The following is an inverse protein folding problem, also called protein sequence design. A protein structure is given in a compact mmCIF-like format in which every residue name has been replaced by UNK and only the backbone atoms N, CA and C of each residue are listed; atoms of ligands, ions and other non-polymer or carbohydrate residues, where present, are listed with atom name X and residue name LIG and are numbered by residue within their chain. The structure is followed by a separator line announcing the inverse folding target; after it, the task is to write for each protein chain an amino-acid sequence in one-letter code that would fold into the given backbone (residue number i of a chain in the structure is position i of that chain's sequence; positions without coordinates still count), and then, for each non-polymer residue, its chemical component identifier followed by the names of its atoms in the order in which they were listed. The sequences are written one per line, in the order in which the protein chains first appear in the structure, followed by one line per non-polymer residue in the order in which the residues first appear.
data_IF_004259456990
#
_entry.id   IF_004259456990
#
_cell.length_a   1.000
_cell.length_b   1.000
_cell.length_c   1.000
_cell.angle_alpha   90.00
_cell.angle_beta   90.00
_cell.angle_gamma   90.00
#
_symmetry.space_group_name_H-M   'P 1'
#
loop_
_entity.id
_entity.type
_entity.pdbx_description
1 polymer ?
#
# COMPACT_ATOMS: atom_id res chain seq x y z
N UNK A 1 -44.26 -14.98 -14.83
CA UNK A 1 -43.42 -15.69 -13.99
C UNK A 1 -44.82 -16.52 -12.82
N UNK A 2 -44.27 -17.80 -13.11
CA UNK A 2 -45.64 -17.93 -11.86
C UNK A 2 -44.98 -18.55 -10.65
N UNK A 3 -45.25 -17.90 -9.88
CA UNK A 3 -45.24 -17.82 -8.35
C UNK A 3 -44.71 -19.00 -7.88
N UNK A 4 -43.94 -18.99 -6.51
CA UNK A 4 -44.06 -20.17 -5.83
C UNK A 4 -43.93 -19.95 -4.39
N UNK A 5 -44.03 -21.00 -3.85
CA UNK A 5 -44.02 -21.29 -2.40
C UNK A 5 -43.01 -22.45 -1.48
N UNK A 6 -42.91 -22.17 -0.82
CA UNK A 6 -42.16 -23.53 0.10
C UNK A 6 -42.48 -23.41 1.37
N UNK A 7 -42.45 -24.68 2.05
CA UNK A 7 -43.31 -24.88 3.60
C UNK A 7 -42.65 -25.96 4.15
N UNK A 8 -42.56 -26.26 5.06
CA UNK A 8 -41.99 -27.69 5.73
C UNK A 8 -43.29 -28.04 6.92
N UNK A 9 -43.60 -29.44 6.55
CA UNK A 9 -44.28 -30.29 7.48
C UNK A 9 -43.77 -31.31 7.96
N UNK A 10 -44.33 -31.94 9.01
CA UNK A 10 -43.83 -33.16 9.36
C UNK A 10 -45.23 -33.70 9.93
N UNK A 11 -45.06 -35.39 9.15
CA UNK A 11 -46.20 -36.68 9.52
C UNK A 11 -46.66 -36.40 10.84
N UNK A 12 -47.80 -37.13 10.86
CA UNK A 12 -48.52 -37.46 12.21
C UNK A 12 -47.63 -37.64 13.67
N UNK A 13 -46.64 -38.66 13.15
CA UNK A 13 -45.79 -39.59 14.33
C UNK A 13 -44.36 -38.39 14.79
N UNK A 14 -44.50 -37.42 13.89
CA UNK A 14 -43.22 -36.95 14.18
C UNK A 14 -42.05 -37.53 13.40
N UNK A 15 -42.26 -38.26 12.84
CA UNK A 15 -40.48 -38.95 12.25
C UNK A 15 -40.34 -38.79 11.26
N UNK A 16 -41.07 -38.15 9.95
CA UNK A 16 -40.43 -36.93 8.95
C UNK A 16 -40.46 -35.83 9.03
N UNK A 17 -39.54 -34.75 8.39
CA UNK A 17 -39.55 -33.71 8.67
C UNK A 17 -38.86 -32.98 7.28
N UNK A 18 -40.32 -33.19 6.52
CA UNK A 18 -39.98 -33.22 5.29
C UNK A 18 -40.30 -31.12 4.55
N UNK A 19 -39.49 -30.69 3.96
CA UNK A 19 -39.57 -29.79 3.06
C UNK A 19 -40.00 -29.57 1.78
N UNK A 20 -41.13 -29.12 1.66
CA UNK A 20 -41.81 -29.23 0.21
C UNK A 20 -41.72 -27.79 -0.77
N UNK A 21 -42.16 -27.63 -2.18
CA UNK A 21 -41.96 -26.43 -2.89
C UNK A 21 -42.86 -27.24 -3.69
N UNK A 22 -43.84 -25.90 -4.08
CA UNK A 22 -44.90 -25.67 -5.01
C UNK A 22 -45.17 -24.67 -5.69
N UNK A 23 -46.24 -24.79 -6.64
CA UNK A 23 -46.28 -22.93 -7.71
C UNK A 23 -47.43 -22.55 -7.11
N UNK A 24 -47.82 -21.15 -7.38
CA UNK A 24 -48.61 -20.18 -7.37
C UNK A 24 -50.19 -21.20 -7.32
N UNK A 25 -50.29 -22.31 -8.25
CA UNK A 25 -51.27 -22.75 -8.20
C UNK A 25 -51.68 -23.95 -7.04
N UNK A 26 -51.12 -24.18 -6.67
CA UNK A 26 -51.08 -24.77 -5.16
C UNK A 26 -50.75 -26.64 -5.72
N UNK A 27 -49.67 -26.88 -6.59
CA UNK A 27 -49.62 -27.69 -7.41
C UNK A 27 -48.44 -28.22 -6.83
N UNK A 28 -47.97 -29.29 -5.93
CA UNK A 28 -46.55 -30.19 -5.25
C UNK A 28 -45.96 -30.57 -6.47
N UNK A 29 -44.36 -29.50 -6.15
CA UNK A 29 -43.47 -29.75 -7.44
C UNK A 29 -42.65 -31.01 -6.79
N UNK A 30 -41.97 -31.15 -5.87
CA UNK A 30 -41.22 -31.98 -4.97
C UNK A 30 -41.35 -31.91 -3.39
N UNK A 31 -41.09 -32.56 -2.46
CA UNK A 31 -41.08 -32.66 -1.36
C UNK A 31 -39.24 -33.08 -1.21
N UNK A 32 -38.74 -32.91 0.22
CA UNK A 32 -37.26 -33.75 0.89
C UNK A 32 -37.31 -33.99 1.98
N UNK A 33 -37.09 -34.92 2.39
CA UNK A 33 -36.83 -34.87 3.75
C UNK A 33 -35.70 -34.44 4.35
N UNK A 34 -35.83 -34.21 5.80
CA UNK A 34 -34.53 -33.66 6.03
C UNK A 34 -34.75 -34.55 7.80
N UNK A 35 -33.38 -34.69 8.01
CA UNK A 35 -32.56 -35.52 9.43
C UNK A 35 -33.18 -34.94 10.62
N UNK A 36 -33.58 -33.70 10.64
CA UNK A 36 -34.38 -32.82 12.25
C UNK A 36 -35.48 -32.17 11.37
N UNK A 37 -36.16 -31.85 12.93
CA UNK A 37 -37.18 -30.77 12.59
C UNK A 37 -36.75 -29.34 12.04
N UNK A 38 -37.63 -29.71 11.03
CA UNK A 38 -37.11 -27.41 10.30
C UNK A 38 -38.45 -26.87 10.52
N UNK A 39 -37.50 -26.27 11.33
CA UNK A 39 -38.20 -25.15 12.39
C UNK A 39 -38.37 -23.48 11.36
N UNK A 40 -37.47 -23.70 10.40
CA UNK A 40 -38.04 -21.74 9.47
C UNK A 40 -37.68 -22.82 8.15
N UNK A 41 -38.59 -22.05 7.40
CA UNK A 41 -38.33 -21.94 5.39
C UNK A 41 -38.38 -20.39 4.66
N UNK A 42 -37.55 -20.05 4.28
CA UNK A 42 -37.61 -19.05 3.87
C UNK A 42 -37.06 -19.07 1.90
N UNK A 43 -38.02 -18.65 1.10
CA UNK A 43 -37.90 -18.16 -0.06
C UNK A 43 -37.53 -17.46 -0.82
N UNK A 44 -36.83 -17.24 -1.90
CA UNK A 44 -35.99 -15.98 -2.39
C UNK A 44 -37.53 -15.16 -3.50
N UNK A 45 -37.30 -14.18 -3.68
CA UNK A 45 -38.53 -13.39 -4.51
C UNK A 45 -38.66 -13.84 -5.67
N UNK A 46 -37.42 -14.32 -6.42
CA UNK A 46 -37.65 -15.26 -8.04
C UNK A 46 -37.76 -16.92 -8.09
N UNK A 47 -38.35 -17.36 -6.55
CA UNK A 47 -38.93 -18.48 -6.28
C UNK A 47 -37.81 -19.67 -6.58
N UNK A 48 -36.73 -19.08 -6.97
CA UNK A 48 -35.23 -19.92 -7.26
C UNK A 48 -34.19 -20.65 -6.31
N UNK A 49 -34.42 -19.93 -5.11
CA UNK A 49 -33.68 -20.31 -4.02
C UNK A 49 -34.74 -20.47 -2.48
N UNK A 50 -34.44 -21.68 -2.17
CA UNK A 50 -35.06 -21.93 -0.89
C UNK A 50 -34.25 -22.47 0.05
N UNK A 51 -34.33 -21.56 1.47
CA UNK A 51 -33.64 -22.36 2.29
C UNK A 51 -34.46 -22.88 3.83
N UNK A 52 -33.68 -23.19 4.05
CA UNK A 52 -34.36 -24.01 5.56
C UNK A 52 -33.28 -24.34 6.86
N UNK A 53 -33.94 -24.30 8.13
CA UNK A 53 -32.94 -24.06 8.86
C UNK A 53 -34.00 -25.38 10.12
N UNK A 54 -32.70 -26.14 10.90
CA UNK A 54 -33.25 -27.39 11.49
C UNK A 54 -33.07 -26.72 12.93
N UNK A 55 -34.01 -27.77 13.43
CA UNK A 55 -33.66 -27.69 15.16
C UNK A 55 -32.14 -28.34 15.78
N UNK A 56 -31.68 -28.97 14.88
CA UNK A 56 -30.37 -29.91 15.27
C UNK A 56 -29.09 -28.65 15.01
N UNK A 57 -29.29 -27.28 14.47
CA UNK A 57 -28.61 -25.96 13.74
C UNK A 57 -27.93 -25.89 12.55
N UNK A 58 -28.60 -27.25 11.10
CA UNK A 58 -28.30 -27.45 10.23
C UNK A 58 -28.68 -26.42 9.11
N UNK A 59 -28.26 -25.45 9.04
CA UNK A 59 -28.84 -24.45 7.63
C UNK A 59 -28.55 -25.30 6.25
N UNK A 60 -29.61 -24.91 5.68
CA UNK A 60 -29.12 -24.77 3.97
C UNK A 60 -29.86 -24.40 2.77
N UNK A 61 -29.37 -23.97 1.96
CA UNK A 61 -29.50 -23.32 0.95
C UNK A 61 -29.79 -24.31 -1.08
N UNK A 62 -31.08 -24.45 -1.02
CA UNK A 62 -31.60 -25.22 -2.34
C UNK A 62 -31.80 -24.39 -3.42
N UNK A 63 -31.80 -25.07 -4.69
CA UNK A 63 -32.28 -24.93 -5.75
C UNK A 63 -33.48 -24.97 -6.29
N UNK A 64 -34.79 -24.76 -7.00
CA UNK A 64 -35.89 -24.84 -7.40
C UNK A 64 -35.86 -26.37 -7.80
N UNK A 65 -34.73 -26.71 -8.51
CA UNK A 65 -34.52 -27.93 -8.99
C UNK A 65 -34.33 -28.99 -7.64
N UNK A 66 -34.18 -28.52 -6.94
CA UNK A 66 -34.11 -29.24 -5.36
C UNK A 66 -32.36 -29.68 -5.08
N UNK A 67 -31.80 -28.73 -5.93
CA UNK A 67 -30.08 -28.87 -5.98
C UNK A 67 -29.93 -28.44 -4.35
N UNK A 68 -28.88 -28.81 -3.83
CA UNK A 68 -28.52 -28.18 -2.58
C UNK A 68 -27.18 -27.37 -3.08
N UNK A 69 -27.51 -26.43 -2.96
CA UNK A 69 -25.98 -24.89 -3.05
C UNK A 69 -25.01 -25.45 -2.01
N UNK A 70 -25.02 -24.71 -0.56
CA UNK A 70 -24.66 -25.40 0.42
C UNK A 70 -25.58 -25.53 1.61
N UNK A 71 -24.57 -25.91 2.51
CA UNK A 71 -24.77 -26.64 3.74
C UNK A 71 -24.10 -26.56 5.13
N UNK A 72 -24.55 -26.06 5.83
CA UNK A 72 -24.22 -25.73 7.07
C UNK A 72 -24.29 -25.70 8.37
N UNK A 73 -23.64 -26.81 9.29
CA UNK A 73 -23.80 -26.62 10.81
C UNK A 73 -23.26 -25.52 11.21
N UNK A 74 -24.15 -25.05 12.24
CA UNK A 74 -24.09 -24.40 12.98
C UNK A 74 -24.44 -24.28 14.53
N UNK A 75 -23.98 -25.43 14.90
CA UNK A 75 -24.21 -26.28 16.30
C UNK A 75 -25.10 -25.51 17.23
N UNK A 76 -25.83 -24.85 16.56
CA UNK A 76 -27.14 -23.89 17.49
C UNK A 76 -28.31 -24.38 16.55
N UNK A 77 -29.99 -24.38 17.51
CA UNK A 77 -31.14 -24.47 16.84
C UNK A 77 -31.28 -23.39 15.85
N UNK A 78 -31.23 -23.26 14.63
CA UNK A 78 -32.10 -22.36 13.27
C UNK A 78 -33.46 -21.96 13.71
N UNK A 79 -33.73 -21.10 14.33
CA UNK A 79 -35.30 -20.28 14.65
C UNK A 79 -35.26 -19.12 13.63
N UNK A 80 -34.39 -18.80 13.30
CA UNK A 80 -35.02 -17.85 11.62
C UNK A 80 -33.83 -17.59 10.79
N UNK A 81 -34.46 -17.85 9.51
CA UNK A 81 -33.91 -17.56 8.46
C UNK A 81 -34.36 -16.51 7.11
N UNK A 82 -33.60 -15.91 6.31
CA UNK A 82 -34.14 -15.43 5.38
C UNK A 82 -33.44 -14.46 3.94
N UNK A 83 -33.26 -14.55 3.63
CA UNK A 83 -32.97 -14.73 1.88
C UNK A 83 -32.90 -13.20 1.41
N UNK A 84 -31.74 -12.60 0.78
CA UNK A 84 -32.29 -11.62 0.15
C UNK A 84 -31.78 -12.26 -1.44
N UNK A 85 -32.98 -11.06 -2.08
CA UNK A 85 -33.14 -11.11 -3.82
C UNK A 85 -31.67 -11.55 -4.41
N UNK A 86 -31.84 -12.30 -5.60
CA UNK A 86 -30.47 -12.78 -5.92
C UNK A 86 -29.49 -13.77 -5.99
N UNK A 87 -28.41 -13.84 -5.90
CA UNK A 87 -27.84 -14.98 -5.76
C UNK A 87 -28.18 -16.07 -4.76
N UNK A 88 -28.73 -15.54 -4.01
CA UNK A 88 -28.98 -16.32 -2.56
C UNK A 88 -27.98 -16.17 -1.25
N UNK A 89 -27.75 -14.82 -0.87
CA UNK A 89 -27.08 -14.46 0.58
C UNK A 89 -28.23 -14.41 1.73
N UNK A 90 -27.89 -15.51 2.51
CA UNK A 90 -28.66 -15.96 3.83
C UNK A 90 -28.32 -15.21 5.13
N UNK A 91 -29.14 -14.77 5.57
CA UNK A 91 -29.20 -14.34 7.31
C UNK A 91 -29.96 -15.64 8.01
N UNK A 92 -28.99 -16.09 9.39
CA UNK A 92 -29.43 -17.19 9.73
C UNK A 92 -29.58 -16.32 10.81
N UNK A 93 -30.34 -16.42 12.01
CA UNK A 93 -30.43 -16.60 13.75
C UNK A 93 -30.77 -17.94 14.51
N UNK A 94 -29.86 -17.99 15.43
CA UNK A 94 -30.32 -19.15 16.37
C UNK A 94 -30.85 -18.44 17.52
N UNK A 95 -31.24 -20.07 18.54
CA UNK A 95 -31.88 -19.75 19.58
C UNK A 95 -30.65 -19.36 20.73
N UNK A 96 -29.92 -19.52 20.17
CA UNK A 96 -28.70 -18.62 21.57
C UNK A 96 -27.90 -16.89 21.07
N UNK A 97 -29.07 -16.57 20.04
CA UNK A 97 -28.87 -14.94 19.57
C UNK A 97 -27.45 -14.89 18.77
N UNK A 98 -27.13 -16.29 17.91
CA UNK A 98 -26.66 -16.13 17.25
C UNK A 98 -26.98 -15.34 15.79
N UNK A 99 -25.83 -14.63 14.69
CA UNK A 99 -26.39 -14.05 13.40
C UNK A 99 -25.20 -14.75 12.79
N UNK A 100 -25.71 -15.13 11.92
CA UNK A 100 -24.79 -15.16 10.63
C UNK A 100 -25.42 -14.67 9.38
N UNK A 101 -24.28 -13.78 8.77
CA UNK A 101 -24.29 -14.04 6.99
C UNK A 101 -23.70 -14.64 6.11
N UNK A 102 -24.32 -15.87 5.63
CA UNK A 102 -23.63 -16.67 4.85
C UNK A 102 -23.52 -15.93 2.58
N UNK A 103 -23.18 -16.04 2.48
CA UNK A 103 -22.87 -15.82 1.41
C UNK A 103 -23.45 -16.77 0.09
N UNK A 104 -23.81 -16.99 -0.86
CA UNK A 104 -24.01 -17.50 -1.87
C UNK A 104 -23.56 -19.07 -2.28
N UNK A 105 -21.85 -18.99 -1.90
CA UNK A 105 -21.83 -19.77 -2.31
C UNK A 105 -21.20 -20.95 -0.80
N UNK A 106 -22.34 -20.30 0.14
CA UNK A 106 -22.04 -20.98 1.33
C UNK A 106 -20.92 -20.46 2.23
N UNK A 107 -20.10 -19.45 2.09
CA UNK A 107 -19.30 -19.60 3.17
C UNK A 107 -19.76 -18.13 3.76
N UNK A 108 -19.51 -18.20 5.25
CA UNK A 108 -20.04 -16.79 6.61
C UNK A 108 -18.87 -15.83 5.87
N UNK A 109 -19.69 -14.87 5.33
CA UNK A 109 -19.15 -13.57 5.60
C UNK A 109 -18.57 -13.03 6.85
N UNK A 110 -19.53 -12.94 7.77
CA UNK A 110 -19.67 -12.15 9.16
C UNK A 110 -20.34 -13.16 10.71
N UNK A 111 -20.08 -13.41 11.59
CA UNK A 111 -21.02 -13.95 12.70
C UNK A 111 -21.07 -12.95 13.59
N UNK A 112 -22.19 -12.52 14.17
CA UNK A 112 -22.84 -11.21 15.62
C UNK A 112 -23.88 -11.87 16.31
N UNK A 113 -23.55 -11.54 16.96
CA UNK A 113 -24.64 -11.82 18.40
C UNK A 113 -25.45 -11.06 18.99
N UNK A 114 -26.65 -11.10 19.06
CA UNK A 114 -27.72 -10.28 20.20
C UNK A 114 -27.75 -11.08 21.34
N UNK A 115 -28.79 -10.37 22.73
CA UNK A 115 -28.48 -10.96 24.34
C UNK A 115 -29.54 -11.86 24.24
N UNK A 116 -30.51 -12.39 23.42
CA UNK A 116 -31.95 -12.69 23.32
C UNK A 116 -31.81 -13.76 22.35
N UNK A 117 -32.62 -15.01 22.55
CA UNK A 117 -33.08 -16.08 21.67
C UNK A 117 -33.83 -15.23 19.99
N UNK A 118 -33.20 -15.21 18.96
CA UNK A 118 -33.99 -14.50 17.71
C UNK A 118 -34.69 -15.70 17.51
N UNK A 119 -36.13 -14.60 17.42
CA UNK A 119 -37.44 -14.81 16.96
C UNK A 119 -37.67 -15.03 15.47
N UNK A 120 -37.43 -13.98 15.06
CA UNK A 120 -37.38 -13.54 13.70
C UNK A 120 -36.86 -12.68 12.75
N UNK A 121 -36.18 -12.41 11.81
CA UNK A 121 -35.14 -11.83 10.83
C UNK A 121 -36.30 -11.65 9.79
N UNK A 122 -35.21 -10.25 9.26
CA UNK A 122 -35.69 -9.62 7.40
C UNK A 122 -34.29 -9.22 7.26
N UNK A 123 -34.06 -9.34 5.97
CA UNK A 123 -33.05 -8.46 5.27
C UNK A 123 -33.58 -8.11 4.00
N UNK A 124 -33.28 -6.78 3.37
CA UNK A 124 -33.23 -5.84 2.34
C UNK A 124 -32.81 -6.35 1.12
N UNK A 125 -33.63 -5.59 -0.08
CA UNK A 125 -33.19 -6.30 -1.23
C UNK A 125 -31.80 -6.15 -1.57
N UNK A 126 -30.66 -5.12 -0.48
CA UNK A 126 -29.67 -4.73 -1.20
C UNK A 126 -28.46 -5.86 -0.58
N UNK A 127 -29.19 -6.30 0.87
CA UNK A 127 -28.27 -6.78 1.76
C UNK A 127 -27.98 -5.90 2.76
N UNK A 128 -27.57 -5.27 2.94
CA UNK A 128 -26.99 -3.63 3.19
C UNK A 128 -28.00 -3.51 4.70
N UNK A 129 -29.13 -3.88 5.09
CA UNK A 129 -29.81 -3.45 6.28
C UNK A 129 -30.28 -4.82 6.64
N UNK A 130 -30.18 -4.90 7.78
CA UNK A 130 -30.21 -6.78 8.48
C UNK A 130 -31.18 -6.43 9.67
N UNK A 131 -32.76 -6.47 9.87
CA UNK A 131 -33.51 -6.45 11.57
C UNK A 131 -33.53 -7.82 11.80
N UNK A 132 -33.27 -7.68 12.81
CA UNK A 132 -33.57 -9.23 14.06
C UNK A 132 -34.58 -8.32 15.11
N UNK A 133 -35.50 -9.82 15.54
CA UNK A 133 -36.19 -9.36 16.72
C UNK A 133 -35.88 -10.22 17.48
N UNK A 134 -35.54 -10.48 18.75
CA UNK A 134 -34.95 -11.43 19.79
C UNK A 134 -35.77 -11.35 21.04
N UNK A 135 -36.47 -12.31 21.69
CA UNK A 135 -37.29 -12.15 22.74
C UNK A 135 -37.30 -13.46 23.54
N UNK A 136 -37.63 -13.62 24.83
CA UNK A 136 -37.44 -14.57 25.66
C UNK A 136 -39.13 -14.22 26.56
N UNK A 137 -39.96 -15.26 26.90
CA UNK A 137 -41.08 -14.49 28.23
C UNK A 137 -41.53 -13.47 27.35
N UNK A 138 -41.53 -12.88 28.52
CA UNK A 138 -42.07 -11.05 28.09
C UNK A 138 -41.10 -9.88 27.73
N UNK A 139 -39.85 -10.28 27.72
CA UNK A 139 -38.68 -10.06 26.98
C UNK A 139 -38.60 -9.60 25.77
N UNK A 140 -38.66 -8.59 25.30
CA UNK A 140 -38.02 -8.04 23.48
C UNK A 140 -37.77 -7.45 23.25
N UNK A 141 -36.30 -7.70 22.10
CA UNK A 141 -35.46 -7.10 21.62
C UNK A 141 -36.02 -6.54 20.12
N UNK A 142 -35.58 -5.27 19.17
CA UNK A 142 -35.37 -5.11 18.24
C UNK A 142 -34.15 -4.78 17.76
N UNK A 143 -33.51 -5.18 17.16
CA UNK A 143 -32.08 -4.81 16.49
C UNK A 143 -31.69 -4.64 14.79
N UNK A 144 -31.10 -3.94 14.58
CA UNK A 144 -30.65 -3.53 12.87
C UNK A 144 -29.29 -3.66 12.98
N UNK A 145 -28.69 -4.16 11.98
CA UNK A 145 -27.53 -4.42 11.57
C UNK A 145 -27.34 -4.08 10.39
N UNK A 146 -25.74 -3.72 9.97
CA UNK A 146 -25.71 -3.37 8.16
C UNK A 146 -25.16 -4.78 7.64
N UNK A 147 -24.47 -4.34 6.18
CA UNK A 147 -24.50 -5.40 5.55
C UNK A 147 -23.16 -6.03 5.63
N UNK A 148 -22.27 -5.77 6.47
CA UNK A 148 -20.63 -5.89 7.67
C UNK A 148 -21.48 -6.66 8.51
N UNK A 149 -22.35 -6.67 8.83
CA UNK A 149 -22.87 -6.89 10.66
C UNK A 149 -22.95 -6.44 11.90
N UNK A 150 -22.33 -5.16 11.60
CA UNK A 150 -22.10 -4.33 12.92
C UNK A 150 -23.94 -3.51 13.50
N UNK A 151 -23.77 -3.59 14.64
CA UNK A 151 -25.32 -3.26 15.24
C UNK A 151 -25.28 -1.42 15.18
N UNK A 152 -26.22 -1.52 14.01
CA UNK A 152 -26.88 0.16 14.01
C UNK A 152 -27.34 0.88 15.03
N UNK A 153 -28.53 0.37 15.44
CA UNK A 153 -29.22 0.43 16.70
C UNK A 153 -29.90 -0.72 17.24
N UNK A 154 -30.31 -0.25 18.72
CA UNK A 154 -31.57 -1.46 18.98
C UNK A 154 -32.39 -0.62 20.12
N UNK A 155 -33.40 -1.37 20.08
CA UNK A 155 -34.81 -0.91 20.89
C UNK A 155 -35.21 -1.98 21.41
N UNK A 156 -35.77 -1.59 23.19
CA UNK A 156 -36.37 -2.68 23.96
C UNK A 156 -38.12 -2.56 23.68
N UNK A 157 -38.52 -3.53 23.42
CA UNK A 157 -39.94 -3.79 23.08
C UNK A 157 -40.76 -4.04 24.55
N UNK A 158 -42.23 -3.37 24.42
CA UNK A 158 -42.75 -3.09 25.32
C UNK A 158 -43.62 -4.75 25.86
N UNK A 159 -43.38 -5.44 24.46
CA UNK A 159 -43.61 -6.86 25.00
C UNK A 159 -43.07 -7.96 23.91
N UNK A 160 -43.37 -9.08 24.03
CA UNK A 160 -42.68 -10.10 23.28
C UNK A 160 -42.63 -10.07 21.64
N UNK A 161 -41.65 -9.81 20.78
CA UNK A 161 -41.66 -10.20 19.77
C UNK A 161 -41.99 -11.09 18.83
N UNK A 162 -43.11 -10.90 18.09
CA UNK A 162 -44.09 -12.16 17.43
C UNK A 162 -43.25 -12.43 15.77
N UNK A 163 -42.91 -11.02 15.22
CA UNK A 163 -42.58 -11.08 13.71
C UNK A 163 -41.67 -10.16 13.10
N UNK A 164 -40.86 -10.04 12.38
CA UNK A 164 -40.65 -8.79 11.80
C UNK A 164 -40.46 -8.62 10.46
N UNK A 165 -40.62 -7.63 9.43
CA UNK A 165 -40.77 -7.09 8.51
C UNK A 165 -39.82 -5.58 7.92
N UNK A 166 -39.65 -5.86 6.79
CA UNK A 166 -38.61 -4.98 6.63
C UNK A 166 -38.64 -4.22 4.95
N UNK A 167 -38.82 -3.20 4.93
CA UNK A 167 -39.42 -2.76 3.01
C UNK A 167 -38.35 -3.18 2.62
N UNK A 168 -38.61 -3.53 0.68
CA UNK A 168 -37.32 -3.52 0.38
C UNK A 168 -36.14 -2.82 0.18
N UNK A 169 -36.04 -1.77 0.38
CA UNK A 169 -35.13 -0.66 -0.05
C UNK A 169 -34.74 -0.08 1.80
N UNK A 170 -35.09 -0.77 2.77
CA UNK A 170 -33.89 -1.24 3.86
C UNK A 170 -34.76 0.41 4.65
N UNK A 171 -36.28 1.08 4.22
CA UNK A 171 -36.04 2.67 4.94
C UNK A 171 -36.79 2.10 5.90
N UNK A 172 -37.98 1.07 6.31
CA UNK A 172 -38.87 1.52 7.12
C UNK A 172 -38.89 -0.32 7.64
N UNK A 173 -39.91 -0.37 8.82
CA UNK A 173 -39.37 -1.66 10.07
C UNK A 173 -40.65 -1.70 10.60
N UNK A 174 -41.17 -2.93 10.68
CA UNK A 174 -42.69 -3.30 11.00
C UNK A 174 -42.36 -4.81 12.11
N UNK A 175 -42.75 -4.26 13.23
CA UNK A 175 -42.38 -5.40 14.45
C UNK A 175 -43.62 -5.61 15.05
N UNK A 176 -44.17 -6.86 15.04
CA UNK A 176 -45.83 -7.50 15.50
C UNK A 176 -45.42 -7.83 16.90
N UNK A 177 -46.02 -7.71 18.24
CA UNK A 177 -46.14 -8.04 19.33
C UNK A 177 -47.36 -8.70 19.85
N UNK A 178 -46.80 -10.04 20.83
CA UNK A 178 -47.68 -10.75 21.53
C UNK A 178 -48.93 -10.16 22.29
N UNK A 179 -48.80 -9.06 22.73
CA UNK A 179 -50.10 -7.98 22.99
C UNK A 179 -50.49 -7.34 22.13
N UNK A 180 -50.47 -7.77 20.25
CA UNK A 180 -51.72 -7.71 19.51
C UNK A 180 -50.88 -6.00 18.84
N UNK A 181 -50.46 -5.43 19.62
CA UNK A 181 -49.72 -4.32 19.00
C UNK A 181 -48.79 -4.41 17.80
N UNK A 182 -48.83 -3.41 16.90
CA UNK A 182 -47.19 -3.17 15.89
C UNK A 182 -46.92 -1.99 15.81
N UNK A 183 -45.83 -2.27 15.44
CA UNK A 183 -44.95 -0.65 16.28
C UNK A 183 -43.86 -0.85 14.70
N UNK A 184 -44.31 0.75 13.55
CA UNK A 184 -43.26 1.09 12.67
C UNK A 184 -42.24 1.91 13.31
N UNK A 185 -40.98 1.33 12.86
CA UNK A 185 -39.56 2.58 12.54
C UNK A 185 -39.51 2.90 11.06
N UNK A 186 -39.15 4.18 11.04
CA UNK A 186 -38.54 4.70 10.31
C UNK A 186 -36.96 4.62 10.03
N UNK A 187 -36.13 4.04 9.22
CA UNK A 187 -34.89 3.50 9.16
C UNK A 187 -34.19 4.68 8.45
N UNK A 188 -33.82 5.93 9.21
CA UNK A 188 -33.10 7.18 8.44
C UNK A 188 -31.94 6.60 8.44
N UNK A 189 -30.96 5.73 7.72
CA UNK A 189 -29.77 5.14 7.57
C UNK A 189 -29.63 7.06 6.73
N UNK A 190 -28.70 7.45 7.94
CA UNK A 190 -27.83 8.65 7.70
C UNK A 190 -26.86 7.55 7.32
N UNK A 191 -26.44 7.64 6.17
CA UNK A 191 -25.19 7.25 5.69
C UNK A 191 -24.18 6.65 6.77
N UNK A 192 -23.74 6.12 6.81
CA UNK A 192 -22.62 5.69 7.69
C UNK A 192 -21.80 5.71 5.91
N UNK A 193 -20.68 6.80 6.49
CA UNK A 193 -20.55 7.90 5.01
C UNK A 193 -19.93 6.10 4.25
N UNK A 194 -20.57 5.99 3.32
CA UNK A 194 -20.00 5.05 2.12
C UNK A 194 -18.24 5.50 2.05
N UNK A 195 -17.40 4.95 1.88
CA UNK A 195 -15.78 5.21 1.77
C UNK A 195 -15.70 5.97 0.06
N UNK A 196 -16.57 6.05 -0.48
CA UNK A 196 -16.94 7.09 -1.81
C UNK A 196 -17.36 8.38 -1.25
N UNK A 197 -18.38 8.79 -0.10
CA UNK A 197 -19.33 9.99 0.16
C UNK A 197 -18.22 10.81 0.93
N UNK A 198 -17.18 9.88 1.94
CA UNK A 198 -16.08 10.34 2.57
C UNK A 198 -14.79 11.20 1.70
N UNK A 199 -14.75 10.05 0.69
CA UNK A 199 -13.97 10.59 -0.31
C UNK A 199 -14.07 11.80 -1.26
N UNK A 200 -15.67 12.12 -1.25
CA UNK A 200 -15.55 13.52 -2.01
C UNK A 200 -15.78 14.43 -1.08
N UNK A 201 -16.64 14.27 0.19
CA UNK A 201 -15.90 15.60 0.82
C UNK A 201 -14.93 15.75 1.47
N UNK A 202 -13.83 14.74 1.76
CA UNK A 202 -12.18 15.14 1.20
C UNK A 202 -11.38 15.71 0.16
N UNK A 203 -12.02 15.35 -1.24
CA UNK A 203 -11.81 16.14 -2.35
C UNK A 203 -12.05 17.23 -2.07
N UNK A 204 -13.09 17.92 -1.68
CA UNK A 204 -14.07 19.20 -1.49
C UNK A 204 -13.25 20.11 -0.73
N UNK A 205 -12.68 19.47 0.69
CA UNK A 205 -11.82 20.18 1.66
C UNK A 205 -10.42 20.31 1.09
N UNK A 206 -9.82 19.34 0.16
CA UNK A 206 -8.46 19.56 -0.56
C UNK A 206 -8.48 21.03 -1.55
N UNK A 207 -9.66 20.76 -2.10
CA UNK A 207 -9.66 21.97 -3.19
C UNK A 207 -10.11 23.51 -2.75
N UNK A 208 -10.84 23.17 -1.42
CA UNK A 208 -10.88 24.45 -0.90
C UNK A 208 -10.03 24.99 -0.31
N UNK A 209 -8.62 23.97 -0.25
CA UNK A 209 -7.05 24.21 0.63
C UNK A 209 -6.24 24.88 -0.84
N UNK A 210 -6.99 24.39 -1.95
CA UNK A 210 -6.03 25.06 -3.25
C UNK A 210 -4.83 23.45 -3.48
N UNK A 211 -5.20 22.54 -2.51
CA UNK A 211 -4.73 21.00 -2.68
C UNK A 211 -5.14 20.25 -3.96
N UNK A 212 -4.69 20.76 -4.89
CA UNK A 212 -5.74 19.97 -6.41
C UNK A 212 -4.78 18.52 -6.21
N UNK A 213 -4.27 18.29 -5.94
CA UNK A 213 -3.37 16.83 -5.99
C UNK A 213 -3.79 16.11 -5.23
N UNK A 214 -3.82 16.26 -4.19
CA UNK A 214 -4.86 15.73 -2.93
C UNK A 214 -5.81 15.13 -3.35
N UNK A 215 -6.74 16.67 -3.75
CA UNK A 215 -8.15 16.27 -4.61
C UNK A 215 -8.93 15.29 -5.67
N UNK A 216 -7.41 15.60 -6.44
CA UNK A 216 -7.70 14.14 -7.27
C UNK A 216 -7.37 12.81 -6.31
N UNK A 217 -6.62 12.38 -5.97
CA UNK A 217 -6.55 11.21 -5.70
C UNK A 217 -7.35 11.06 -4.27
N UNK A 218 -8.71 12.25 -4.01
CA UNK A 218 -9.74 11.30 -3.09
C UNK A 218 -10.78 11.31 -4.17
N UNK A 219 -10.78 12.02 -5.47
CA UNK A 219 -12.01 11.74 -6.70
C UNK A 219 -11.35 10.36 -7.04
N UNK A 220 -10.67 9.84 -7.02
CA UNK A 220 -9.74 8.78 -7.74
C UNK A 220 -10.60 7.36 -6.58
N UNK A 221 -10.68 7.57 -5.85
CA UNK A 221 -10.96 6.81 -4.30
C UNK A 221 -12.40 6.79 -4.52
N UNK A 222 -13.18 8.12 -4.84
CA UNK A 222 -14.29 8.36 -4.75
C UNK A 222 -14.55 7.09 -6.31
N UNK A 223 -14.44 7.16 -7.30
CA UNK A 223 -14.72 6.44 -8.45
C UNK A 223 -14.41 5.13 -8.25
N UNK A 224 -13.31 4.89 -7.27
CA UNK A 224 -12.92 3.38 -7.43
C UNK A 224 -14.26 2.69 -6.39
N UNK A 225 -14.99 3.59 -5.24
CA UNK A 225 -16.09 3.33 -4.46
C UNK A 225 -17.12 3.22 -5.61
N UNK A 226 -17.35 4.15 -6.40
CA UNK A 226 -18.54 3.99 -7.28
C UNK A 226 -17.79 3.97 -8.76
N UNK A 227 -17.59 3.25 -9.44
CA UNK A 227 -17.36 3.22 -11.21
C UNK A 227 -18.42 4.58 -11.53
N UNK A 228 -19.95 3.87 -11.65
CA UNK A 228 -20.56 4.52 -12.19
C UNK A 228 -20.94 6.11 -12.39
N UNK A 229 -20.73 6.54 -11.16
CA UNK A 229 -20.48 8.35 -10.56
C UNK A 229 -19.93 9.26 -12.18
N UNK A 230 -21.22 9.28 -12.63
CA UNK A 230 -20.82 10.49 -13.90
C UNK A 230 -20.25 12.07 -13.54
N UNK A 231 -20.92 12.24 -12.33
CA UNK A 231 -20.40 13.73 -11.78
C UNK A 231 -18.91 13.84 -11.09
N UNK A 232 -18.41 12.69 -10.42
CA UNK A 232 -17.26 12.56 -9.95
C UNK A 232 -16.16 12.44 -10.88
N UNK A 233 -16.47 11.89 -12.36
CA UNK A 233 -15.89 11.58 -13.32
C UNK A 233 -15.82 13.16 -14.19
N UNK A 234 -16.39 13.93 -14.18
CA UNK A 234 -16.61 14.65 -14.58
C UNK A 234 -15.69 15.58 -13.59
N UNK A 235 -16.25 16.06 -13.01
CA UNK A 235 -15.35 16.64 -11.94
C UNK A 235 -13.30 16.31 -12.09
N UNK A 236 -13.71 14.90 -12.14
CA UNK A 236 -11.99 14.73 -12.15
C UNK A 236 -11.39 15.34 -13.26
N UNK A 237 -11.77 15.07 -14.43
CA UNK A 237 -11.79 15.64 -15.80
C UNK A 237 -11.28 16.72 -15.81
N UNK A 238 -12.23 17.87 -15.13
CA UNK A 238 -11.67 19.43 -15.28
C UNK A 238 -10.96 19.98 -13.96
N UNK A 239 -10.65 19.20 -12.93
CA UNK A 239 -9.55 19.24 -12.17
C UNK A 239 -8.47 18.90 -12.84
N UNK A 240 -8.07 17.78 -13.63
CA UNK A 240 -6.84 17.23 -14.09
C UNK A 240 -6.76 18.31 -15.45
N UNK A 241 -7.41 18.61 -16.38
CA UNK A 241 -7.33 20.36 -17.30
C UNK A 241 -6.85 20.91 -16.64
N UNK A 242 -7.10 21.56 -15.45
CA UNK A 242 -6.81 22.85 -14.50
C UNK A 242 -5.27 22.75 -13.83
N UNK A 243 -4.77 21.66 -13.57
CA UNK A 243 -4.00 20.71 -13.11
C UNK A 243 -2.78 21.22 -14.24
N UNK A 244 -3.06 20.24 -15.23
CA UNK A 244 -2.24 21.17 -16.70
C UNK A 244 -2.37 22.23 -17.34
N UNK A 245 -2.63 22.67 -17.15
CA UNK A 245 -2.70 24.34 -17.74
C UNK A 245 -1.95 25.04 -16.54
N UNK A 246 -1.90 24.79 -15.31
CA UNK A 246 -1.00 25.35 -13.88
C UNK A 246 0.22 24.96 -14.72
N UNK A 247 0.18 23.93 -14.62
CA UNK A 247 1.90 23.14 -15.00
C UNK A 247 2.54 23.48 -16.35
N UNK A 248 1.36 23.70 -17.63
CA UNK A 248 2.62 24.66 -18.76
C UNK A 248 2.38 25.81 -18.27
N UNK A 249 1.82 26.56 -17.45
CA UNK A 249 2.50 27.93 -17.00
C UNK A 249 3.50 28.14 -16.15
N UNK A 250 3.70 27.38 -15.31
CA UNK A 250 5.11 27.04 -14.90
C UNK A 250 5.89 26.64 -15.35
N UNK A 251 5.85 25.64 -16.20
CA UNK A 251 7.26 25.21 -17.45
C UNK A 251 7.18 26.33 -18.18
N UNK A 252 6.32 26.69 -18.83
CA UNK A 252 6.66 28.53 -19.47
C UNK A 252 7.60 29.06 -18.83
N UNK A 253 7.50 29.52 -17.39
CA UNK A 253 8.30 30.64 -16.65
C UNK A 253 9.64 29.23 -16.45
N UNK A 254 9.90 28.37 -16.29
CA UNK A 254 11.35 27.60 -15.98
C UNK A 254 12.14 27.51 -17.32
N UNK A 255 11.20 27.27 -18.57
CA UNK A 255 11.54 27.61 -19.46
C UNK A 255 12.56 29.16 -19.89
N UNK A 256 11.91 29.94 -19.65
CA UNK A 256 12.08 31.61 -19.58
C UNK A 256 13.26 31.34 -19.01
N UNK A 257 13.64 30.70 -17.67
CA UNK A 257 14.76 30.68 -16.55
C UNK A 257 15.81 30.01 -17.20
N UNK A 258 15.65 29.06 -17.99
CA UNK A 258 16.44 27.88 -18.66
C UNK A 258 16.70 26.59 -17.60
N UNK A 259 15.97 26.79 -16.43
CA UNK A 259 15.58 25.38 -15.37
C UNK A 259 14.73 24.09 -16.32
N UNK A 260 15.85 24.08 -16.75
CA UNK A 260 15.04 22.92 -18.07
C UNK A 260 14.90 21.44 -17.33
N UNK A 261 15.61 21.09 -16.24
CA UNK A 261 15.01 20.23 -15.55
C UNK A 261 14.00 19.92 -15.22
N UNK A 262 13.43 21.58 -14.39
CA UNK A 262 11.98 21.18 -13.67
C UNK A 262 11.11 21.68 -14.48
N UNK A 263 11.42 21.96 -15.98
CA UNK A 263 10.46 22.18 -17.07
C UNK A 263 10.80 20.52 -17.65
N UNK A 264 11.18 19.60 -18.07
CA UNK A 264 11.28 18.57 -18.59
C UNK A 264 10.16 17.64 -17.50
N UNK A 265 10.41 17.80 -16.06
CA UNK A 265 9.34 17.28 -14.56
C UNK A 265 8.32 17.62 -14.81
N UNK A 266 8.19 18.74 -15.21
CA UNK A 266 6.59 18.98 -15.34
C UNK A 266 5.76 18.62 -16.54
N UNK A 267 6.60 18.82 -17.52
CA UNK A 267 5.84 17.78 -18.82
C UNK A 267 5.82 16.83 -18.72
N UNK A 268 6.77 15.85 -17.88
CA UNK A 268 6.67 14.51 -17.76
C UNK A 268 5.11 14.16 -16.93
N UNK A 269 5.21 14.88 -15.97
CA UNK A 269 4.07 15.04 -14.76
C UNK A 269 2.35 15.00 -15.97
N UNK A 270 2.36 16.20 -16.51
CA UNK A 270 1.47 16.42 -17.66
C UNK A 270 1.25 14.93 -18.71
N UNK A 271 2.08 14.21 -19.29
CA UNK A 271 1.77 13.59 -19.70
C UNK A 271 1.19 11.95 -19.20
N UNK A 272 1.88 12.19 -17.38
CA UNK A 272 1.62 10.84 -16.64
C UNK A 272 -0.15 11.02 -16.66
N UNK A 273 -0.25 12.17 -16.63
CA UNK A 273 -1.85 12.38 -16.60
C UNK A 273 -2.87 12.08 -17.73
N UNK A 274 -2.00 12.68 -18.96
CA UNK A 274 -2.15 12.22 -20.47
C UNK A 274 -1.73 11.74 -20.93
N UNK A 275 -1.21 10.36 -20.98
CA UNK A 275 -0.08 9.87 -21.95
C UNK A 275 -0.09 9.98 -23.56
N UNK A 276 -1.64 9.99 -23.85
CA UNK A 276 -2.40 9.91 -25.58
C UNK A 276 -2.22 11.36 -25.90
N UNK A 277 -1.80 12.33 -24.90
CA UNK A 277 -2.14 13.91 -25.50
C UNK A 277 -1.11 13.78 -26.26
N UNK A 278 -1.54 14.03 -27.65
CA UNK A 278 -0.13 14.33 -28.49
C UNK A 278 0.43 15.55 -28.65
N UNK A 279 0.10 16.74 -27.74
CA UNK A 279 0.38 18.22 -28.35
C UNK A 279 1.56 18.00 -26.87
N UNK A 280 1.27 17.51 -25.76
CA UNK A 280 1.79 17.24 -24.74
C UNK A 280 3.16 16.97 -24.90
N UNK A 281 3.23 15.64 -25.86
CA UNK A 281 4.22 14.79 -26.61
C UNK A 281 4.96 15.51 -26.86
N UNK A 282 4.54 16.19 -28.10
CA UNK A 282 5.19 17.07 -29.24
C UNK A 282 5.76 18.42 -28.42
N UNK A 283 5.25 19.01 -26.96
CA UNK A 283 5.91 19.79 -26.30
C UNK A 283 7.71 19.12 -25.68
N UNK A 284 7.02 18.11 -25.01
CA UNK A 284 8.23 17.48 -24.50
C UNK A 284 9.56 17.06 -25.37
N UNK A 285 8.63 16.57 -26.31
CA UNK A 285 9.91 16.45 -27.20
C UNK A 285 10.59 17.90 -27.60
N UNK A 286 10.08 18.90 -27.75
CA UNK A 286 10.61 20.47 -27.97
C UNK A 286 11.80 20.54 -26.78
N UNK A 287 11.07 20.58 -25.47
CA UNK A 287 12.17 21.31 -24.70
C UNK A 287 13.19 20.10 -24.50
N UNK A 288 13.09 18.96 -24.58
CA UNK A 288 14.01 17.90 -24.45
C UNK A 288 15.08 18.22 -25.54
N UNK A 289 14.57 18.71 -26.94
CA UNK A 289 16.05 19.07 -27.87
C UNK A 289 16.81 20.21 -27.15
N UNK A 290 15.69 21.19 -26.68
CA UNK A 290 16.29 22.82 -26.39
C UNK A 290 17.17 22.71 -24.62
N UNK A 291 16.54 21.43 -23.78
CA UNK A 291 17.68 21.52 -22.71
C UNK A 291 18.70 20.67 -23.19
N UNK A 292 18.30 19.92 -24.10
CA UNK A 292 20.15 19.51 -24.49
C UNK A 292 21.09 20.13 -25.39
N UNK A 293 20.33 21.46 -26.11
CA UNK A 293 21.19 22.26 -26.82
C UNK A 293 21.75 23.48 -25.49
N UNK A 294 20.96 23.47 -25.40
CA UNK A 294 21.57 24.86 -23.85
C UNK A 294 22.47 24.51 -23.16
N UNK A 295 22.43 23.24 -22.51
CA UNK A 295 23.43 22.41 -21.43
C UNK A 295 24.63 22.11 -22.54
N UNK A 296 24.33 22.13 -23.92
CA UNK A 296 25.68 21.48 -24.85
C UNK A 296 26.53 22.82 -24.67
N UNK A 297 25.57 23.69 -24.79
CA UNK A 297 26.35 25.23 -25.58
C UNK A 297 26.96 25.73 -23.92
N UNK A 298 26.62 25.81 -22.74
CA UNK A 298 26.87 25.94 -21.65
C UNK A 298 27.63 25.08 -21.26
N UNK A 299 28.10 23.78 -21.44
CA UNK A 299 29.46 22.78 -21.11
C UNK A 299 30.66 23.55 -22.27
N UNK A 300 30.74 23.84 -23.67
CA UNK A 300 31.55 24.64 -24.21
C UNK A 300 31.84 26.26 -23.90
N UNK A 301 30.96 26.42 -23.37
CA UNK A 301 31.51 28.18 -22.31
C UNK A 301 32.51 27.61 -21.79
N UNK A 302 31.81 26.88 -20.44
CA UNK A 302 32.50 26.73 -19.23
C UNK A 302 33.94 25.71 -19.59
N UNK A 303 33.98 24.95 -20.53
CA UNK A 303 35.43 24.49 -20.96
C UNK A 303 36.68 25.64 -21.51
N UNK A 304 35.59 26.92 -22.79
CA UNK A 304 36.57 27.70 -23.07
C UNK A 304 36.81 28.23 -21.81
N UNK A 305 35.99 28.60 -20.57
CA UNK A 305 36.56 29.40 -19.56
C UNK A 305 37.90 29.16 -18.79
N UNK A 306 38.16 27.29 -19.03
CA UNK A 306 38.60 27.24 -17.87
C UNK A 306 38.39 26.56 -17.02
N UNK A 307 36.87 26.31 -16.88
CA UNK A 307 35.87 25.70 -15.95
C UNK A 307 35.54 24.42 -16.07
N UNK A 308 36.46 23.06 -16.30
CA UNK A 308 35.71 21.73 -15.92
C UNK A 308 35.27 21.49 -15.10
N UNK A 309 34.56 22.11 -13.99
CA UNK A 309 33.72 21.18 -12.90
C UNK A 309 32.16 21.85 -13.16
N UNK A 310 32.11 22.86 -14.20
CA UNK A 310 30.86 23.63 -14.37
C UNK A 310 30.71 22.93 -15.86
N UNK A 311 31.65 22.62 -16.35
CA UNK A 311 31.35 21.75 -17.87
C UNK A 311 30.85 21.08 -17.20
N UNK A 312 31.44 19.76 -16.27
CA UNK A 312 31.32 18.08 -16.23
C UNK A 312 29.65 18.32 -15.91
N UNK A 313 29.41 19.22 -14.65
CA UNK A 313 27.96 19.40 -13.87
C UNK A 313 26.86 19.46 -15.58
N UNK A 314 26.83 20.40 -16.50
CA UNK A 314 26.21 20.83 -17.65
C UNK A 314 25.97 19.49 -18.29
N UNK A 315 27.17 18.75 -18.73
CA UNK A 315 27.58 17.57 -19.05
C UNK A 315 26.47 16.78 -18.60
N UNK A 316 26.56 16.37 -17.15
CA UNK A 316 25.64 15.59 -16.65
C UNK A 316 24.41 15.55 -16.72
N UNK A 317 24.24 16.48 -16.15
CA UNK A 317 22.70 16.90 -16.49
C UNK A 317 21.93 16.32 -17.88
N UNK A 318 22.99 16.80 -18.97
CA UNK A 318 22.52 16.41 -20.63
C UNK A 318 22.53 14.67 -21.05
N UNK A 319 23.77 14.15 -19.98
CA UNK A 319 23.74 12.95 -20.05
C UNK A 319 22.45 12.01 -19.16
N UNK A 320 22.06 12.78 -18.26
CA UNK A 320 20.47 12.30 -17.80
C UNK A 320 19.41 12.21 -18.48
N UNK A 321 19.17 13.07 -19.42
CA UNK A 321 18.60 13.39 -20.21
C UNK A 321 18.20 12.58 -21.59
N UNK A 322 20.30 12.79 -22.28
CA UNK A 322 20.40 11.95 -23.55
C UNK A 322 21.49 10.67 -23.13
N UNK A 323 21.24 10.00 -22.47
CA UNK A 323 22.42 8.82 -22.41
C UNK A 323 23.55 8.35 -23.19
N UNK A 324 22.73 8.16 -24.51
CA UNK A 324 23.61 7.98 -25.79
C UNK A 324 24.14 9.01 -26.41
N UNK A 325 24.36 10.25 -26.27
CA UNK A 325 25.09 10.83 -26.45
C UNK A 325 26.68 10.77 -26.49
N UNK A 326 27.11 10.26 -27.47
CA UNK A 326 28.84 10.28 -27.86
C UNK A 326 29.50 11.35 -27.45
N UNK A 327 29.02 12.20 -27.98
CA UNK A 327 29.53 13.72 -28.25
C UNK A 327 29.54 14.54 -26.66
N UNK A 328 28.78 14.30 -25.97
CA UNK A 328 28.69 14.63 -24.71
C UNK A 328 29.56 14.29 -23.87
N UNK A 329 29.33 12.70 -24.02
CA UNK A 329 30.25 11.60 -23.39
C UNK A 329 32.13 12.18 -23.60
N UNK A 330 32.78 12.15 -24.88
CA UNK A 330 33.84 12.63 -25.23
C UNK A 330 33.85 13.78 -24.43
N UNK A 331 33.48 15.14 -24.86
CA UNK A 331 33.45 15.93 -24.17
C UNK A 331 33.52 16.25 -22.15
N UNK A 332 33.23 15.25 -21.23
CA UNK A 332 33.19 15.20 -20.67
C UNK A 332 34.39 14.07 -20.00
N UNK A 333 34.75 13.58 -20.82
CA UNK A 333 36.24 12.89 -20.17
C UNK A 333 36.89 14.18 -20.56
N UNK A 334 37.12 14.91 -21.34
CA UNK A 334 37.94 15.98 -21.39
C UNK A 334 37.84 16.93 -20.35
N UNK A 335 36.69 17.08 -20.03
CA UNK A 335 36.48 18.50 -18.81
C UNK A 335 37.10 17.67 -17.50
N UNK A 336 36.91 15.98 -17.23
CA UNK A 336 37.35 15.52 -16.15
C UNK A 336 38.29 15.24 -16.33
N UNK A 337 39.58 14.92 -17.24
CA UNK A 337 41.20 15.17 -17.67
C UNK A 337 41.94 16.53 -17.56
N UNK A 338 40.92 17.51 -17.84
CA UNK A 338 41.57 18.78 -17.84
C UNK A 338 41.15 19.62 -15.76
N UNK A 339 40.14 18.61 -15.32
CA UNK A 339 40.21 19.01 -13.92
C UNK A 339 41.19 18.00 -13.38
N UNK A 340 41.29 16.69 -13.53
CA UNK A 340 42.63 16.24 -12.85
C UNK A 340 43.96 16.83 -12.99
N UNK A 341 44.36 17.36 -13.99
CA UNK A 341 45.29 17.98 -14.40
C UNK A 341 45.47 19.22 -13.22
N UNK A 342 44.34 19.66 -13.41
CA UNK A 342 44.25 20.99 -12.22
C UNK A 342 44.60 20.26 -10.69
N UNK A 343 43.95 19.52 -10.26
CA UNK A 343 44.19 18.96 -9.37
C UNK A 343 45.58 18.01 -8.59
N UNK A 344 46.42 17.44 -9.94
CA UNK A 344 47.62 17.18 -10.09
C UNK A 344 48.67 18.60 -9.63
N UNK A 345 48.03 19.41 -9.80
CA UNK A 345 49.06 20.34 -10.07
C UNK A 345 48.91 21.10 -8.50
N UNK A 346 47.56 21.25 -8.08
CA UNK A 346 47.68 21.65 -6.37
C UNK A 346 48.18 20.38 -5.77
N UNK A 347 48.02 19.33 -5.73
CA UNK A 347 48.46 18.43 -4.85
C UNK A 347 50.06 18.77 -5.19
N UNK A 348 50.79 18.73 -6.36
CA UNK A 348 52.24 18.97 -6.23
C UNK A 348 52.48 20.30 -5.61
N UNK A 349 51.91 21.78 -5.54
CA UNK A 349 52.26 22.89 -5.17
C UNK A 349 52.21 21.81 -3.27
N UNK A 350 51.24 21.46 -2.86
CA UNK A 350 50.80 20.84 -1.46
C UNK A 350 52.13 20.06 -1.29
N UNK A 351 52.40 19.43 -1.98
CA UNK A 351 53.79 18.15 -1.37
C UNK A 351 54.74 19.59 -1.41
N UNK A 352 55.04 20.47 -2.15
CA UNK A 352 56.22 21.43 -2.39
C UNK A 352 56.24 22.33 -1.25
N UNK A 353 55.49 22.48 -0.74
CA UNK A 353 55.00 23.40 0.75
C UNK A 353 55.07 22.10 1.73
N UNK A 354 55.87 21.06 1.85
CA UNK A 354 55.72 19.96 2.89
C UNK A 354 54.38 18.91 3.09
N UNK A 355 52.92 19.35 3.12
CA UNK A 355 51.83 19.03 3.27
C UNK A 355 51.66 17.89 2.29
N UNK A 356 52.32 16.66 2.56
CA UNK A 356 52.57 15.32 2.12
C UNK A 356 51.15 15.15 2.80
N UNK A 357 49.78 15.05 3.08
CA UNK A 357 48.85 14.61 3.45
C UNK A 357 47.64 15.16 2.67
N UNK A 358 47.82 16.90 3.09
CA UNK A 358 46.75 17.32 1.41
C UNK A 358 47.38 17.05 0.17
N UNK A 359 48.37 16.40 -0.63
CA UNK A 359 49.09 16.33 -1.37
C UNK A 359 48.22 15.12 -1.91
N UNK A 360 48.40 13.83 -1.22
CA UNK A 360 48.08 12.37 -1.18
C UNK A 360 45.93 12.44 -1.79
N UNK A 361 45.47 13.12 -0.62
CA UNK A 361 43.74 13.38 -0.41
C UNK A 361 43.62 14.07 -2.32
N UNK A 362 44.01 14.82 -2.87
CA UNK A 362 44.08 16.16 -3.69
C UNK A 362 44.30 14.96 -5.27
N UNK A 363 45.57 14.06 -5.04
CA UNK A 363 45.89 13.53 -6.25
C UNK A 363 45.07 11.89 -5.83
N UNK A 364 44.74 11.86 -5.12
CA UNK A 364 43.52 10.46 -4.87
C UNK A 364 42.17 10.91 -5.83
N UNK A 365 41.38 12.28 -5.47
CA UNK A 365 40.54 12.89 -6.59
C UNK A 365 40.58 13.04 -7.78
N UNK A 366 42.35 13.46 -8.25
CA UNK A 366 42.29 13.76 -9.00
C UNK A 366 42.42 12.00 -10.27
N UNK A 367 42.94 11.11 -9.52
CA UNK A 367 42.40 9.43 -10.10
C UNK A 367 41.57 9.29 -10.31
N UNK A 368 40.54 9.54 -9.05
CA UNK A 368 38.97 9.31 -9.46
C UNK A 368 38.28 10.07 -10.57
N UNK A 369 38.73 11.01 -11.45
CA UNK A 369 38.45 11.55 -12.26
C UNK A 369 39.14 11.26 -13.65
N UNK A 370 40.32 10.76 -13.24
CA UNK A 370 40.96 10.03 -14.82
C UNK A 370 42.05 9.07 -14.23
N UNK A 371 41.99 7.37 -14.79
CA UNK A 371 42.89 6.80 -14.32
C UNK A 371 43.98 6.87 -15.20
N UNK A 372 45.01 7.27 -14.26
CA UNK A 372 46.55 7.30 -14.96
C UNK A 372 47.18 6.87 -14.02
N UNK A 373 47.87 5.61 -14.40
CA UNK A 373 48.61 4.61 -13.77
C UNK A 373 50.16 4.91 -13.16
N UNK A 374 50.54 6.26 -13.65
CA UNK A 374 51.88 6.94 -13.50
C UNK A 374 51.26 7.51 -12.08
N UNK A 375 49.96 8.29 -12.08
CA UNK A 375 49.79 8.41 -10.97
C UNK A 375 49.72 7.95 -9.26
N UNK A 376 48.60 6.29 -10.20
CA UNK A 376 48.55 5.44 -9.29
C UNK A 376 49.69 5.14 -8.65
N UNK A 377 51.37 5.05 -9.25
CA UNK A 377 52.29 4.61 -8.77
C UNK A 377 52.94 5.87 -7.90
N UNK A 378 52.69 6.70 -8.18
CA UNK A 378 53.39 8.31 -7.53
C UNK A 378 52.78 8.38 -6.36
N UNK A 379 50.92 7.89 -6.05
CA UNK A 379 50.05 8.23 -5.02
C UNK A 379 50.48 7.18 -3.83
N UNK A 380 51.28 5.96 -4.35
CA UNK A 380 51.14 4.55 -3.65
C UNK A 380 52.55 4.87 -3.15
N UNK A 381 53.64 5.80 -3.47
CA UNK A 381 54.91 5.78 -3.06
C UNK A 381 54.93 6.84 -1.80
N UNK A 382 53.64 7.93 -2.48
CA UNK A 382 53.72 9.06 -1.29
C UNK A 382 52.81 8.19 0.01
N UNK A 383 52.14 7.45 -0.10
CA UNK A 383 51.61 6.76 0.99
C UNK A 383 52.26 5.76 1.77
N UNK A 384 53.22 5.35 1.28
CA UNK A 384 54.14 4.68 1.59
C UNK A 384 55.29 5.53 2.57
N UNK A 385 55.81 6.70 2.43
CA UNK A 385 56.85 7.59 2.74
C UNK A 385 55.53 7.91 3.72
N UNK A 386 54.49 8.56 3.86
CA UNK A 386 54.02 8.68 4.76
C UNK A 386 53.11 8.17 5.79
N UNK A 387 53.03 6.89 5.90
CA UNK A 387 52.84 6.01 6.61
C UNK A 387 54.19 5.47 7.23
N UNK A 388 54.90 5.36 6.80
CA UNK A 388 56.53 5.33 7.12
C UNK A 388 56.80 6.25 8.04
N UNK A 389 56.96 7.23 7.86
CA UNK A 389 57.19 8.50 8.42
C UNK A 389 56.40 8.62 10.01
N UNK A 390 55.07 8.51 9.86
CA UNK A 390 54.46 8.36 10.82
C UNK A 390 54.10 7.20 11.71
N UNK A 391 55.12 6.07 11.30
CA UNK A 391 55.24 5.18 11.96
C UNK A 391 56.27 5.10 12.68
N UNK A 392 57.35 5.52 12.20
CA UNK A 392 58.83 5.90 13.58
C UNK A 392 58.08 6.83 14.09
N UNK A 393 57.69 7.94 14.15
CA UNK A 393 57.45 9.08 15.12
C UNK A 393 56.48 7.92 16.13
N UNK A 394 55.50 7.55 15.73
CA UNK A 394 54.54 6.99 17.04
C UNK A 394 55.73 5.65 17.65
N UNK A 395 56.37 5.07 16.84
CA UNK A 395 57.40 4.03 17.29
C UNK A 395 58.66 4.79 18.69
N UNK A 396 59.15 6.16 18.29
CA UNK A 396 59.75 6.74 18.95
C UNK A 396 59.04 7.62 20.27
N UNK A 397 58.01 7.52 20.12
CA UNK A 397 56.78 8.04 21.34
C UNK A 397 56.53 6.70 21.90
N UNK A 398 56.78 5.92 21.84
CA UNK A 398 56.51 4.40 22.48
C UNK A 398 55.55 4.23 22.16
N UNK A 399 54.52 4.80 21.33
CA UNK A 399 53.54 3.89 20.97
C UNK A 399 53.01 2.65 19.75
N UNK A 400 53.75 1.52 20.57
CA UNK A 400 54.44 0.26 19.43
C UNK A 400 53.13 -0.39 18.82
N UNK A 401 51.88 -0.12 19.20
CA UNK A 401 50.58 -0.96 18.58
C UNK A 401 50.40 -0.02 17.38
N UNK A 402 50.06 1.47 17.36
CA UNK A 402 50.23 2.23 16.58
C UNK A 402 51.19 2.56 15.38
N UNK A 403 52.03 2.01 15.83
CA UNK A 403 53.81 2.02 14.97
C UNK A 403 53.47 1.21 14.45
N UNK A 404 53.13 -0.21 14.65
CA UNK A 404 52.94 -1.36 13.97
C UNK A 404 51.97 -1.61 13.28
N UNK A 405 50.66 -0.62 12.99
CA UNK A 405 49.74 -0.39 12.27
C UNK A 405 49.77 0.24 10.90
N UNK A 406 50.78 1.20 11.31
CA UNK A 406 51.68 2.17 10.07
C UNK A 406 52.04 1.20 9.10
N UNK A 407 53.44 0.49 10.29
CA UNK A 407 54.11 -0.03 9.29
C UNK A 407 53.98 -1.84 8.90
N UNK A 408 52.90 -2.16 8.93
CA UNK A 408 51.65 -2.95 8.37
C UNK A 408 50.67 -2.33 7.22
N UNK A 409 50.76 -1.09 7.05
CA UNK A 409 50.33 -0.82 5.90
C UNK A 409 51.21 -0.35 4.94
N UNK A 410 52.08 0.13 5.04
CA UNK A 410 53.43 0.12 4.28
C UNK A 410 53.58 -1.46 3.51
N UNK A 411 53.39 -2.39 4.11
CA UNK A 411 53.67 -3.56 4.12
C UNK A 411 52.77 -4.22 2.95
N UNK A 412 51.49 -4.00 3.10
CA UNK A 412 50.40 -4.16 2.69
C UNK A 412 50.55 -3.22 1.10
N UNK A 413 51.07 -2.18 0.93
CA UNK A 413 51.43 -1.58 -0.37
C UNK A 413 52.68 -1.78 -0.72
N UNK A 414 53.92 -2.21 -0.03
CA UNK A 414 54.65 -2.65 -0.50
C UNK A 414 55.25 -3.89 0.13
N UNK A 415 54.90 -5.34 -0.36
CA UNK A 415 55.22 -5.88 0.65
C UNK A 415 56.90 -6.34 0.87
N UNK A 416 57.61 -5.88 -0.06
CA UNK A 416 59.40 -6.22 0.05
C UNK A 416 60.18 -4.96 0.88
N UNK A 417 59.15 -4.03 1.36
CA UNK A 417 59.81 -2.83 1.96
C UNK A 417 60.46 -3.18 3.37
N UNK A 418 61.75 -3.22 3.19
CA UNK A 418 62.99 -3.75 4.00
C UNK A 418 62.83 -2.81 5.16
N UNK A 419 62.53 -1.50 4.93
CA UNK A 419 62.54 -0.93 6.47
C UNK A 419 61.75 -0.78 7.53
N UNK A 420 60.24 -1.22 6.95
CA UNK A 420 59.28 -1.54 8.11
C UNK A 420 59.17 -2.92 8.15
N UNK A 421 59.57 -3.93 7.56
CA UNK A 421 60.05 -5.20 8.37
C UNK A 421 60.77 -5.22 9.05
N UNK A 422 61.61 -4.58 9.31
CA UNK A 422 62.40 -4.05 10.54
C UNK A 422 62.23 -3.75 11.45
N UNK A 423 61.26 -2.79 11.20
CA UNK A 423 60.50 -1.85 12.37
C UNK A 423 59.65 -2.99 12.75
N UNK A 424 58.78 -3.91 12.16
CA UNK A 424 57.96 -4.47 12.88
C UNK A 424 58.01 -6.09 13.75
N UNK A 425 59.61 -6.02 13.25
CA UNK A 425 60.75 -7.04 14.04
C UNK A 425 60.97 -6.40 15.35
N UNK A 426 61.22 -5.45 15.27
CA UNK A 426 61.84 -4.38 16.81
C UNK A 426 60.85 -4.57 17.77
N UNK A 427 59.21 -3.88 17.19
CA UNK A 427 58.25 -4.10 17.91
C UNK A 427 57.66 -5.44 18.33
N UNK A 428 57.61 -6.08 17.09
CA UNK A 428 57.60 -8.13 18.03
C UNK A 428 58.71 -8.34 19.17
N UNK A 429 60.05 -8.09 19.38
CA UNK A 429 60.41 -8.20 19.70
C UNK A 429 60.94 -7.61 21.52
N UNK A 430 60.70 -6.50 21.55
CA UNK A 430 60.17 -5.48 22.49
C UNK A 430 59.39 -5.93 23.28
N UNK A 431 57.85 -6.37 22.52
CA UNK A 431 56.82 -7.14 23.30
C UNK A 431 56.98 -7.90 23.95
N UNK A 432 57.62 -8.90 23.13
CA UNK A 432 58.12 -10.24 23.81
C UNK A 432 58.85 -10.25 25.05
N UNK A 433 59.77 -9.02 25.19
CA UNK A 433 60.53 -9.05 26.57
C UNK A 433 59.61 -8.38 27.52
N UNK A 434 58.96 -7.31 27.17
CA UNK A 434 57.94 -6.42 28.55
C UNK A 434 57.00 -7.80 28.88
N UNK A 435 56.11 -8.69 28.32
CA UNK A 435 55.56 -9.55 28.85
C UNK A 435 56.35 -10.85 29.87
N UNK A 436 57.87 -10.75 29.20
CA UNK A 436 58.63 -11.45 30.24
C UNK A 436 58.72 -10.70 31.21
N UNK A 437 59.33 -9.63 31.21
CA UNK A 437 59.44 -8.53 32.42
C UNK A 437 58.05 -8.86 33.46
N UNK A 438 56.72 -8.36 32.40
CA UNK A 438 55.28 -8.38 33.54
C UNK A 438 55.25 -10.03 34.04
N UNK A 439 55.50 -11.04 33.73
CA UNK A 439 55.57 -12.11 34.48
C UNK A 439 56.77 -12.23 35.53
N UNK A 440 57.57 -11.26 35.58
CA UNK A 440 58.82 -12.13 36.40
C UNK A 440 58.46 -10.30 37.90
N UNK A 441 58.08 -9.10 37.59
CA UNK A 441 57.24 -8.36 38.75
C UNK A 441 55.92 -8.78 38.82
N UNK A 442 55.42 -10.27 38.64
CA UNK A 442 53.89 -10.46 39.28
C UNK A 442 54.47 -11.84 40.26
N UNK A 443 55.75 -11.93 40.58
CA UNK A 443 56.41 -12.91 41.68
C UNK A 443 57.04 -12.56 42.70
N UNK A 444 57.20 -10.80 43.00
CA UNK A 444 57.23 -10.22 43.99
C UNK A 444 55.67 -9.69 44.37
#
# INVERSE_FOLDING_TARGET
PTGAFAFAFTDMMAAAHTLAYADASGRLVWTRDLDAPILRVAIGRDGERIACGTEHGTARLLTRSRTVVWEGDLAEPVTAIALAPGEGTAVVGTQEGTLFLIAPDGGQRWRSQVTLPVIDLAIDEAGETIAVVAGEASVGSVACFDGEGRLLWSYDLPAQPTGVALSPAGRHLAVSLADGSAMLFAIELRAVESGGARSLAAAEAALAAGDLEAARQHLLAALAADPADLDTARRLIDLETELIARWESELAAARAEGRWADALTLADRALTLRPTDEALFRLRCELHREAVAAWSEAAEAHLAAGDPEAAAEALGALLAIAPTDLAARTRLTEARRQRARQLLAEGDALRDAGDLAGAIDVWQRALALSADPELEARLRDAEIAQCLALGKQLYAAQRFAEAAFQFRRVCALAPDHAEAQRYLGYIQTTQHDSVVSNRFARLE
#
